data_IF_359870256945
#
_entry.id   IF_359870256945
#
_cell.length_a   1.000
_cell.length_b   1.000
_cell.length_c   1.000
_cell.angle_alpha   90.00
_cell.angle_beta   90.00
_cell.angle_gamma   90.00
#
_symmetry.space_group_name_H-M   'P 1'
#
loop_
_entity.id
_entity.type
_entity.pdbx_description
1 polymer ?
#
# COMPACT_ATOMS: atom_id res chain seq x y z
N UNK A 1 -21.14 24.02 -5.85
CA UNK A 1 -21.39 24.53 -4.78
C UNK A 1 -22.37 25.33 -4.32
N UNK A 2 -23.05 25.77 -3.04
CA UNK A 2 -23.67 26.49 -2.52
C UNK A 2 -23.11 27.10 -1.50
N UNK A 3 -23.05 28.75 -1.96
CA UNK A 3 -22.05 29.51 -1.67
C UNK A 3 -23.31 29.91 -0.23
N UNK A 4 -22.51 29.83 0.89
CA UNK A 4 -23.23 30.30 2.58
C UNK A 4 -22.58 31.72 2.96
N UNK A 5 -23.10 32.93 3.40
CA UNK A 5 -22.70 34.13 3.69
C UNK A 5 -21.71 33.85 5.00
N UNK A 6 -20.88 34.47 4.80
CA UNK A 6 -20.21 34.20 6.28
C UNK A 6 -20.63 35.29 7.51
N UNK A 7 -21.25 35.98 7.00
CA UNK A 7 -22.28 36.43 8.34
C UNK A 7 -23.12 36.35 8.85
N UNK A 8 -23.81 35.04 8.12
CA UNK A 8 -25.30 34.78 8.39
C UNK A 8 -26.28 35.11 7.27
N UNK A 9 -27.18 34.01 6.96
CA UNK A 9 -28.25 34.59 5.88
C UNK A 9 -28.60 33.28 5.28
N UNK A 10 -29.21 33.28 4.37
CA UNK A 10 -29.76 32.23 3.49
C UNK A 10 -28.54 31.66 2.56
N UNK A 11 -28.51 30.77 2.44
CA UNK A 11 -27.65 30.02 1.22
C UNK A 11 -27.98 30.09 -0.39
N UNK A 12 -27.55 31.03 -1.17
CA UNK A 12 -27.90 31.14 -2.01
C UNK A 12 -27.29 29.91 -2.82
N UNK A 13 -28.30 29.44 -3.93
CA UNK A 13 -28.33 28.27 -4.92
C UNK A 13 -28.96 28.49 -6.27
N UNK A 14 -28.05 29.13 -7.17
CA UNK A 14 -28.39 29.20 -8.50
C UNK A 14 -28.63 28.01 -9.32
N UNK A 15 -27.80 27.47 -8.96
CA UNK A 15 -27.74 26.29 -10.11
C UNK A 15 -28.64 24.87 -9.35
N UNK A 16 -29.38 25.50 -8.51
CA UNK A 16 -30.12 24.17 -7.79
C UNK A 16 -29.12 22.79 -6.97
N UNK A 17 -28.47 23.32 -6.45
CA UNK A 17 -27.51 22.45 -5.53
C UNK A 17 -28.20 21.28 -4.18
N UNK A 18 -28.63 22.58 -3.91
CA UNK A 18 -29.38 21.78 -2.31
C UNK A 18 -30.50 20.90 -2.85
N UNK A 19 -31.40 20.98 -3.93
CA UNK A 19 -32.43 19.96 -4.61
C UNK A 19 -31.69 18.61 -5.01
N UNK A 20 -30.67 18.90 -5.88
CA UNK A 20 -29.75 17.70 -6.01
C UNK A 20 -28.83 16.96 -5.04
N UNK A 21 -28.54 17.91 -3.76
CA UNK A 21 -28.10 17.01 -2.82
C UNK A 21 -29.04 16.29 -2.14
N UNK A 22 -30.48 16.78 -1.37
CA UNK A 22 -31.36 16.09 -0.84
C UNK A 22 -31.60 15.00 -1.96
N UNK A 23 -31.42 14.95 -3.21
CA UNK A 23 -31.61 14.08 -4.05
C UNK A 23 -30.87 12.64 -4.59
N UNK A 24 -29.42 13.23 -4.07
CA UNK A 24 -28.06 12.44 -3.73
C UNK A 24 -27.83 12.59 -5.06
N UNK A 25 -27.90 13.78 -5.53
CA UNK A 25 -27.38 13.62 -7.14
C UNK A 25 -26.12 14.48 -7.10
N UNK A 26 -25.20 13.96 -7.74
CA UNK A 26 -23.92 15.02 -8.24
C UNK A 26 -24.24 15.34 -9.77
N UNK A 27 -24.11 16.91 -9.68
CA UNK A 27 -24.46 17.29 -11.48
C UNK A 27 -23.64 18.61 -11.79
N UNK A 28 -23.28 18.38 -12.66
CA UNK A 28 -22.53 19.44 -13.58
C UNK A 28 -23.14 20.56 -13.39
N UNK A 29 -22.18 22.17 -13.15
CA UNK A 29 -23.41 23.36 -13.11
C UNK A 29 -23.37 23.85 -14.55
N UNK A 30 -22.85 23.43 -15.43
CA UNK A 30 -22.70 23.67 -16.96
C UNK A 30 -21.63 22.97 -17.73
N UNK A 31 -22.46 23.16 -19.30
CA UNK A 31 -21.18 22.00 -20.43
C UNK A 31 -19.96 22.32 -20.21
N UNK A 32 -19.39 23.34 -19.85
CA UNK A 32 -18.26 24.10 -19.47
C UNK A 32 -17.68 23.53 -18.09
N UNK A 33 -18.15 22.81 -17.26
CA UNK A 33 -17.54 22.36 -16.13
C UNK A 33 -16.01 21.94 -16.03
N UNK A 34 -16.23 21.18 -17.05
CA UNK A 34 -14.58 20.18 -16.99
C UNK A 34 -13.70 20.79 -18.18
N UNK A 35 -14.42 21.72 -19.05
CA UNK A 35 -13.37 22.44 -19.57
C UNK A 35 -12.74 23.93 -19.06
N UNK A 36 -13.47 24.16 -17.73
CA UNK A 36 -12.64 25.32 -17.25
C UNK A 36 -11.67 24.68 -16.12
N UNK A 37 -12.45 23.61 -15.53
CA UNK A 37 -10.84 22.79 -14.93
C UNK A 37 -11.38 21.03 -14.54
N UNK A 38 -10.21 20.91 -15.60
CA UNK A 38 -10.30 19.56 -15.50
C UNK A 38 -9.72 18.70 -14.39
N UNK A 39 -9.60 18.76 -13.84
CA UNK A 39 -9.79 18.26 -11.70
C UNK A 39 -11.17 18.02 -11.62
N UNK A 40 -12.04 19.13 -12.26
CA UNK A 40 -13.27 18.42 -11.50
C UNK A 40 -13.31 17.30 -12.25
N UNK A 41 -13.11 16.63 -13.13
CA UNK A 41 -13.31 15.05 -13.77
C UNK A 41 -13.18 13.90 -12.24
N UNK A 42 -11.53 13.99 -12.00
CA UNK A 42 -11.34 13.43 -10.89
C UNK A 42 -12.21 13.75 -9.59
N UNK A 43 -12.56 14.88 -9.33
CA UNK A 43 -13.30 15.46 -7.74
C UNK A 43 -14.60 14.92 -7.98
N UNK A 44 -15.36 14.90 -9.51
CA UNK A 44 -16.53 14.42 -9.58
C UNK A 44 -16.73 12.50 -8.75
N UNK A 45 -15.57 12.14 -9.12
CA UNK A 45 -15.55 10.38 -8.99
C UNK A 45 -15.63 10.57 -7.23
N UNK A 46 -14.65 11.21 -6.48
CA UNK A 46 -14.70 11.50 -4.94
C UNK A 46 -14.92 11.67 -4.63
N UNK A 47 -16.06 13.17 -4.61
CA UNK A 47 -17.12 13.47 -4.35
C UNK A 47 -18.30 12.58 -4.13
N UNK A 48 -18.48 11.62 -5.89
CA UNK A 48 -19.78 10.66 -5.05
C UNK A 48 -19.70 10.05 -4.47
N UNK A 49 -18.58 8.88 -4.46
CA UNK A 49 -18.23 7.62 -3.43
C UNK A 49 -18.21 8.58 -2.24
N UNK A 50 -17.51 9.66 -1.66
CA UNK A 50 -17.45 10.62 -0.47
C UNK A 50 -18.56 10.47 0.17
N UNK A 51 -19.72 11.43 -0.57
CA UNK A 51 -20.84 11.64 -0.24
C UNK A 51 -22.26 10.82 -0.63
N UNK A 52 -21.58 9.51 -0.92
CA UNK A 52 -22.94 8.67 -0.98
C UNK A 52 -23.76 9.43 -2.36
N UNK A 53 -23.09 9.85 -3.42
CA UNK A 53 -24.46 10.54 -4.48
C UNK A 53 -24.00 9.76 -5.91
N UNK A 54 -25.08 9.77 -6.54
CA UNK A 54 -25.40 9.44 -8.43
C UNK A 54 -24.69 10.45 -8.82
N UNK A 55 -24.30 10.07 -10.04
CA UNK A 55 -24.00 11.05 -10.79
C UNK A 55 -24.64 11.24 -11.79
N UNK A 56 -25.30 12.73 -11.87
CA UNK A 56 -26.30 12.96 -13.16
C UNK A 56 -25.67 11.90 -13.97
N UNK A 57 -26.81 11.57 -15.17
CA UNK A 57 -26.48 10.72 -16.74
C UNK A 57 -25.49 12.01 -17.67
N UNK A 58 -26.41 13.29 -18.05
CA UNK A 58 -25.46 14.41 -18.44
C UNK A 58 -24.67 14.69 -18.17
N UNK A 59 -24.15 14.44 -16.83
CA UNK A 59 -23.02 15.14 -16.37
C UNK A 59 -21.36 13.33 -16.81
N UNK A 60 -22.54 12.45 -16.73
CA UNK A 60 -21.47 11.61 -16.94
C UNK A 60 -21.29 11.53 -18.32
N UNK A 61 -21.90 11.68 -19.49
CA UNK A 61 -21.60 12.27 -20.97
C UNK A 61 -20.70 13.55 -20.91
N UNK A 62 -20.75 14.19 -20.31
CA UNK A 62 -20.05 15.74 -20.55
C UNK A 62 -18.80 15.19 -19.85
N UNK A 63 -18.45 14.40 -18.70
CA UNK A 63 -17.18 13.55 -18.08
C UNK A 63 -16.92 12.84 -18.83
N UNK A 64 -17.30 11.78 -19.25
CA UNK A 64 -16.48 10.95 -20.73
C UNK A 64 -16.00 11.45 -21.45
N UNK A 65 -16.66 12.33 -22.35
CA UNK A 65 -16.44 13.47 -23.52
C UNK A 65 -14.99 14.54 -23.27
N UNK A 66 -14.80 14.50 -22.08
CA UNK A 66 -13.55 15.64 -21.21
C UNK A 66 -13.13 14.34 -20.62
N UNK A 67 -12.71 13.36 -20.92
CA UNK A 67 -11.73 12.16 -19.96
C UNK A 67 -10.20 12.53 -20.00
N UNK A 68 -9.84 12.52 -21.44
CA UNK A 68 -8.51 12.56 -21.90
C UNK A 68 -8.05 14.02 -21.41
N UNK A 69 -8.83 14.85 -20.92
CA UNK A 69 -8.37 16.47 -20.46
C UNK A 69 -7.96 16.25 -18.81
N UNK A 70 -8.14 15.13 -18.18
CA UNK A 70 -8.00 14.82 -16.84
C UNK A 70 -5.97 14.64 -16.63
N UNK A 71 -5.59 14.22 -17.43
CA UNK A 71 -4.03 14.58 -17.64
C UNK A 71 -3.33 16.11 -17.59
N UNK A 72 -4.35 17.09 -17.68
CA UNK A 72 -4.01 18.26 -17.84
C UNK A 72 -3.43 19.48 -16.68
N UNK A 73 -4.11 18.71 -14.94
CA UNK A 73 -3.99 19.19 -14.18
C UNK A 73 -2.32 18.59 -13.50
N UNK A 74 -1.98 19.79 -12.54
CA UNK A 74 -0.80 19.72 -12.24
C UNK A 74 -0.40 17.88 -11.54
N UNK A 75 0.45 17.18 -11.63
CA UNK A 75 0.42 16.15 -10.71
C UNK A 75 0.46 16.11 -9.48
N UNK A 76 0.71 16.97 -8.57
CA UNK A 76 0.26 17.06 -7.15
C UNK A 76 -1.20 17.58 -6.83
N UNK A 77 -1.74 17.68 -7.58
CA UNK A 77 -3.30 18.38 -7.94
C UNK A 77 -4.20 16.93 -8.09
N UNK A 78 -3.67 16.29 -9.04
CA UNK A 78 -4.03 14.69 -9.30
C UNK A 78 -4.55 14.19 -7.92
N UNK A 79 -2.64 14.22 -7.34
CA UNK A 79 -2.38 13.00 -6.09
C UNK A 79 -3.15 13.76 -4.92
N UNK A 80 -3.45 15.06 -4.89
CA UNK A 80 -4.38 15.44 -3.79
C UNK A 80 -5.60 14.45 -3.82
N UNK A 81 -6.15 14.46 -5.52
CA UNK A 81 -7.84 14.14 -5.27
C UNK A 81 -7.54 12.61 -5.19
N UNK A 82 -6.50 11.77 -5.73
CA UNK A 82 -6.41 10.62 -5.22
C UNK A 82 -6.38 10.06 -3.90
N UNK A 83 -5.25 10.88 -3.07
CA UNK A 83 -5.66 10.89 -1.80
C UNK A 83 -6.78 10.98 -0.87
N UNK A 84 -7.36 11.99 -1.59
CA UNK A 84 -8.53 12.31 -0.47
C UNK A 84 -9.68 10.91 -1.38
N UNK A 85 -9.52 10.24 -2.21
CA UNK A 85 -10.69 9.32 -2.77
C UNK A 85 -10.21 8.03 -1.99
N UNK A 86 -8.90 7.70 -2.07
CA UNK A 86 -8.18 6.30 -1.12
C UNK A 86 -8.56 6.30 0.64
N UNK A 87 -8.59 7.80 1.10
CA UNK A 87 -8.59 8.11 2.31
C UNK A 87 -10.04 8.23 2.99
N UNK A 88 -11.25 8.26 2.01
CA UNK A 88 -12.11 8.36 1.92
C UNK A 88 -13.00 6.98 2.58
N UNK A 89 -14.52 7.38 2.86
CA UNK A 89 -14.85 6.34 3.42
C UNK A 89 -15.67 4.87 2.57
N UNK A 90 -15.36 5.51 1.12
CA UNK A 90 -15.66 4.41 0.22
C UNK A 90 -14.54 4.34 -1.12
N UNK A 91 -13.29 4.03 -0.85
CA UNK A 91 -12.62 4.01 -1.97
C UNK A 91 -13.13 3.46 -3.05
N UNK A 92 -13.14 2.49 -2.79
CA UNK A 92 -13.75 0.94 -4.02
C UNK A 92 -14.10 1.94 -5.11
N UNK A 93 -15.39 2.23 -4.01
CA UNK A 93 -16.34 2.96 -5.01
C UNK A 93 -15.94 4.16 -5.68
N UNK A 94 -15.36 5.00 -5.34
CA UNK A 94 -14.43 5.82 -5.85
C UNK A 94 -13.67 5.40 -7.33
N UNK A 95 -12.71 4.33 -7.04
CA UNK A 95 -12.23 3.36 -7.95
C UNK A 95 -12.94 3.29 -9.28
N UNK A 96 -14.22 2.62 -8.81
CA UNK A 96 -15.43 2.28 -9.91
C UNK A 96 -15.70 3.45 -10.67
N UNK A 97 -15.74 4.69 -9.92
CA UNK A 97 -16.43 5.72 -10.58
C UNK A 97 -14.90 6.12 -11.09
N UNK A 98 -14.07 6.48 -10.82
CA UNK A 98 -12.75 6.74 -11.85
C UNK A 98 -13.11 5.79 -13.94
N UNK A 99 -13.33 4.40 -13.78
CA UNK A 99 -13.46 3.62 -14.32
C UNK A 99 -14.75 3.88 -15.28
N UNK A 100 -15.97 4.26 -15.01
CA UNK A 100 -16.82 4.84 -15.65
C UNK A 100 -16.36 5.63 -16.11
N UNK A 101 -16.10 6.86 -16.05
CA UNK A 101 -15.89 8.13 -16.30
C UNK A 101 -14.27 8.08 -17.07
N UNK A 102 -13.75 6.97 -17.44
CA UNK A 102 -12.67 6.49 -18.27
C UNK A 102 -11.70 7.55 -17.65
N UNK A 103 -11.42 7.58 -16.72
CA UNK A 103 -10.56 8.43 -15.94
C UNK A 103 -9.16 7.47 -15.34
N UNK A 104 -9.10 6.31 -14.92
CA UNK A 104 -8.24 5.17 -15.05
C UNK A 104 -7.12 4.91 -16.01
N UNK A 105 -7.44 5.07 -17.48
CA UNK A 105 -6.76 5.02 -18.10
C UNK A 105 -5.80 6.11 -18.30
N UNK A 106 -6.55 7.37 -18.18
CA UNK A 106 -5.10 8.74 -18.17
C UNK A 106 -5.11 9.01 -17.13
N UNK A 107 -5.30 8.84 -15.31
CA UNK A 107 -4.33 8.95 -14.82
C UNK A 107 -3.70 7.83 -13.94
N UNK A 108 -4.04 7.05 -14.00
CA UNK A 108 -3.25 5.73 -13.49
C UNK A 108 -3.08 4.73 -15.26
N UNK A 109 -2.20 5.18 -15.80
CA UNK A 109 -2.69 3.89 -17.41
C UNK A 109 -1.67 2.66 -16.96
N UNK A 110 -1.12 2.53 -16.17
CA UNK A 110 -0.46 1.75 -15.51
C UNK A 110 -1.41 0.58 -14.56
N UNK A 111 -2.19 0.81 -14.21
CA UNK A 111 -3.70 0.69 -13.15
C UNK A 111 -4.14 0.09 -14.33
N UNK A 112 -4.66 0.65 -15.40
CA UNK A 112 -5.59 0.42 -16.82
C UNK A 112 -5.24 -0.81 -17.43
N UNK A 113 -3.36 -0.82 -17.53
CA UNK A 113 -2.81 -2.01 -17.85
C UNK A 113 -2.76 -3.40 -17.25
N UNK A 114 -3.03 -3.27 -16.36
CA UNK A 114 -3.44 -4.41 -15.48
C UNK A 114 -4.88 -5.51 -15.26
N UNK A 115 -6.01 -4.97 -16.29
CA UNK A 115 -7.34 -5.25 -16.58
C UNK A 115 -6.90 -6.36 -17.82
N UNK A 116 -7.88 -7.36 -17.56
CA UNK A 116 -7.61 -8.70 -18.36
C UNK A 116 -6.26 -9.15 -18.78
N UNK A 117 -5.42 -9.19 -17.48
CA UNK A 117 -4.48 -9.74 -17.51
C UNK A 117 -4.35 -11.09 -16.54
N UNK A 118 -4.38 -12.17 -17.04
CA UNK A 118 -4.87 -13.52 -16.31
C UNK A 118 -3.27 -13.54 -15.60
N UNK A 119 -3.85 -14.52 -14.17
CA UNK A 119 -2.96 -14.90 -13.45
C UNK A 119 -2.94 -16.48 -13.55
N UNK A 120 -2.14 -17.28 -12.70
CA UNK A 120 -1.83 -18.59 -12.72
C UNK A 120 -3.28 -19.06 -11.55
N UNK A 121 -3.18 -20.44 -10.91
CA UNK A 121 -4.40 -20.97 -10.76
C UNK A 121 -4.40 -20.36 -9.20
N UNK A 122 -3.69 -19.89 -8.40
CA UNK A 122 -4.13 -19.45 -7.27
C UNK A 122 -5.34 -18.27 -7.28
N UNK A 123 -5.11 -17.52 -8.71
CA UNK A 123 -6.05 -15.96 -8.23
C UNK A 123 -7.50 -16.57 -9.51
N UNK A 124 -8.52 -16.22 -9.09
CA UNK A 124 -9.49 -16.33 -9.75
C UNK A 124 -10.12 -15.17 -10.55
N UNK A 125 -9.45 -14.10 -10.24
CA UNK A 125 -9.36 -13.22 -10.80
C UNK A 125 -7.90 -12.33 -11.85
N UNK A 126 -8.40 -11.27 -12.98
CA UNK A 126 -7.19 -10.59 -13.43
C UNK A 126 -6.62 -9.91 -12.39
N UNK A 127 -5.03 -9.23 -12.91
CA UNK A 127 -4.69 -8.24 -11.93
C UNK A 127 -5.38 -7.49 -11.59
N UNK A 128 -6.39 -6.91 -12.44
CA UNK A 128 -6.78 -5.54 -11.74
C UNK A 128 -8.42 -6.20 -10.90
N UNK A 129 -8.82 -6.86 -11.15
CA UNK A 129 -10.19 -7.53 -10.13
C UNK A 129 -9.37 -8.13 -8.96
N UNK A 130 -8.19 -8.47 -8.69
CA UNK A 130 -7.31 -9.16 -7.65
C UNK A 130 -7.03 -7.46 -6.57
N UNK A 131 -6.81 -6.61 -7.21
CA UNK A 131 -5.69 -5.46 -7.42
C UNK A 131 -7.15 -5.10 -5.91
N UNK A 132 -8.12 -4.92 -6.86
CA UNK A 132 -9.31 -4.14 -6.13
C UNK A 132 -10.19 -5.34 -4.69
N UNK A 133 -9.45 -6.29 -4.63
CA UNK A 133 -9.86 -7.89 -3.79
C UNK A 133 -9.00 -7.02 -2.59
N UNK A 134 -7.40 -6.94 -2.97
CA UNK A 134 -6.39 -6.58 -2.11
C UNK A 134 -6.95 -5.41 -1.19
N UNK A 135 -7.15 -4.38 -2.18
CA UNK A 135 -7.95 -3.19 -1.44
C UNK A 135 -9.40 -3.13 -0.57
N UNK A 136 -10.18 -4.26 -1.04
CA UNK A 136 -10.80 -4.79 0.00
C UNK A 136 -10.57 -5.53 1.38
N UNK A 137 -9.72 -5.98 0.99
CA UNK A 137 -9.48 -6.92 2.26
C UNK A 137 -8.43 -5.75 3.34
N UNK A 138 -7.44 -4.71 2.81
CA UNK A 138 -7.28 -3.75 3.79
C UNK A 138 -7.76 -3.12 4.04
N UNK A 139 -8.81 -3.02 3.74
CA UNK A 139 -10.26 -2.11 4.31
C UNK A 139 -10.55 -2.73 5.32
N UNK A 140 -11.08 -4.18 5.41
CA UNK A 140 -11.44 -5.05 6.41
C UNK A 140 -10.33 -5.39 7.66
N UNK A 141 -8.99 -5.61 7.00
CA UNK A 141 -8.09 -5.26 8.15
C UNK A 141 -8.11 -3.93 8.78
N UNK A 142 -8.23 -3.13 8.52
CA UNK A 142 -8.56 -1.39 9.12
C UNK A 142 -9.51 -1.56 9.80
N UNK A 143 -10.84 -1.72 9.73
CA UNK A 143 -12.24 -2.14 10.55
C UNK A 143 -11.83 -3.32 11.46
N UNK A 144 -11.33 -4.07 11.57
CA UNK A 144 -10.95 -5.45 12.70
C UNK A 144 -9.41 -5.35 12.73
N UNK A 145 -8.56 -4.76 13.45
CA UNK A 145 -7.30 -5.72 13.18
C UNK A 145 -7.70 -6.11 14.12
N UNK A 146 -7.91 -6.34 15.34
CA UNK A 146 -8.26 -7.15 16.45
C UNK A 146 -7.97 -8.57 15.72
N UNK A 147 -9.02 -8.86 14.87
CA UNK A 147 -9.01 -10.63 13.68
C UNK A 147 -7.58 -10.98 13.22
N UNK A 148 -6.98 -9.57 13.01
CA UNK A 148 -5.72 -10.24 12.45
C UNK A 148 -4.62 -9.73 12.79
N UNK A 149 -4.11 -9.15 13.98
CA UNK A 149 -3.16 -8.66 14.51
C UNK A 149 -3.55 -9.16 16.03
N UNK A 150 -4.56 -9.75 16.51
CA UNK A 150 -5.09 -10.39 18.39
C UNK A 150 -5.30 -8.78 18.87
N UNK A 151 -5.78 -9.57 19.80
CA UNK A 151 -6.67 -8.19 20.38
C UNK A 151 -5.11 -7.09 21.71
N UNK A 152 -4.61 -8.04 21.59
CA UNK A 152 -3.31 -7.49 22.53
C UNK A 152 -2.77 -6.12 21.99
N UNK A 153 -2.54 -6.43 20.49
CA UNK A 153 -2.05 -5.41 19.40
C UNK A 153 -2.77 -4.49 18.43
N UNK A 154 -3.96 -4.75 18.72
CA UNK A 154 -5.05 -4.05 17.75
C UNK A 154 -4.87 -2.57 17.78
N UNK A 155 -5.28 -2.14 19.46
CA UNK A 155 -4.74 -0.78 19.49
C UNK A 155 -3.82 -0.41 19.38
N UNK A 156 -2.38 -0.83 19.55
CA UNK A 156 -1.32 -0.41 19.03
C UNK A 156 -1.19 -0.46 17.44
N UNK A 157 -1.51 -1.00 16.61
CA UNK A 157 -1.99 -1.20 15.06
C UNK A 157 -2.87 -0.11 14.77
N UNK A 158 -3.59 0.08 15.71
CA UNK A 158 -4.50 1.05 14.95
C UNK A 158 -4.17 2.83 15.59
N UNK A 159 -2.98 3.04 16.49
CA UNK A 159 -2.11 4.37 16.70
C UNK A 159 -1.05 4.34 15.48
N UNK A 160 -0.28 3.02 15.32
CA UNK A 160 0.06 3.28 14.37
C UNK A 160 -0.36 3.67 12.64
N UNK A 161 -0.69 2.78 12.11
CA UNK A 161 -2.08 3.41 10.71
C UNK A 161 -1.90 4.46 10.88
N UNK A 162 -3.06 5.52 11.77
CA UNK A 162 -3.09 6.65 11.94
C UNK A 162 -1.77 7.63 12.50
N UNK A 163 -1.03 7.03 11.87
CA UNK A 163 -0.09 8.01 12.13
C UNK A 163 0.25 8.75 10.62
N UNK A 164 1.02 10.04 10.79
CA UNK A 164 0.95 10.99 9.45
C UNK A 164 2.34 10.48 8.94
N UNK A 165 2.15 10.26 7.52
CA UNK A 165 3.71 9.62 7.10
C UNK A 165 3.97 11.18 6.20
N UNK A 166 3.69 11.00 5.14
CA UNK A 166 3.71 12.42 3.73
C UNK A 166 2.74 12.20 3.08
N UNK A 167 2.92 13.63 2.25
CA UNK A 167 1.89 14.35 1.14
C UNK A 167 0.22 14.22 1.73
N UNK A 168 0.66 14.61 2.97
CA UNK A 168 -0.44 14.88 3.71
C UNK A 168 -1.72 13.73 4.57
N UNK A 169 -0.71 12.29 4.12
CA UNK A 169 -1.81 10.91 4.12
C UNK A 169 -1.22 10.22 5.39
N UNK A 170 -2.06 9.60 6.16
CA UNK A 170 -1.65 8.62 7.00
C UNK A 170 -1.10 7.43 7.08
N UNK A 171 -0.34 6.62 7.30
CA UNK A 171 -0.46 5.55 7.13
C UNK A 171 -1.64 4.37 6.50
N UNK A 172 -2.60 4.27 6.99
CA UNK A 172 -3.67 3.64 6.38
C UNK A 172 -3.94 3.87 4.79
N UNK A 173 -3.89 5.59 4.65
CA UNK A 173 -4.39 6.12 3.20
C UNK A 173 -3.16 5.70 2.38
N UNK A 174 -1.78 5.28 2.94
CA UNK A 174 -0.90 4.77 2.04
C UNK A 174 -0.55 3.66 2.14
N UNK A 175 -1.09 2.97 3.07
CA UNK A 175 -1.39 1.08 2.59
C UNK A 175 -2.54 0.62 1.53
N UNK A 176 -3.37 1.58 2.01
CA UNK A 176 -4.31 1.67 0.15
C UNK A 176 -3.91 2.05 -1.01
N UNK A 177 -2.75 2.64 -0.75
CA UNK A 177 -1.99 2.86 -2.28
C UNK A 177 -1.00 1.75 -2.26
N UNK A 178 -0.53 1.32 -1.53
CA UNK A 178 0.04 0.08 -1.79
C UNK A 178 -0.42 -1.28 -2.25
N UNK A 179 -1.76 -1.48 -1.52
CA UNK A 179 -2.15 -2.14 -1.75
C UNK A 179 -3.10 -2.04 -3.28
N UNK A 180 -3.30 -0.85 -3.72
CA UNK A 180 -3.55 -0.56 -5.14
C UNK A 180 -2.40 -1.14 -5.93
N UNK A 181 -1.41 -0.86 -5.77
CA UNK A 181 -0.04 -0.91 -6.65
C UNK A 181 0.80 -2.07 -6.56
N UNK A 182 1.04 -2.97 -5.49
CA UNK A 182 1.62 -3.74 -5.40
C UNK A 182 1.80 -4.68 -6.28
N UNK A 183 0.90 -4.89 -7.14
CA UNK A 183 0.94 -5.89 -8.25
C UNK A 183 1.31 -5.39 -9.71
N UNK A 184 1.58 -3.76 -9.35
CA UNK A 184 1.28 -2.65 -10.83
C UNK A 184 2.41 -3.45 -12.39
N UNK A 185 2.99 -4.01 -11.99
CA UNK A 185 4.78 -4.63 -12.68
C UNK A 185 3.86 -5.71 -13.34
N UNK A 186 2.87 -6.55 -12.92
CA UNK A 186 2.41 -8.11 -13.07
C UNK A 186 2.37 -8.03 -14.86
N UNK A 187 1.82 -7.05 -15.64
CA UNK A 187 2.01 -6.77 -16.90
C UNK A 187 3.28 -6.86 -18.02
N UNK A 188 4.05 -6.44 -17.38
CA UNK A 188 5.43 -6.33 -18.11
C UNK A 188 6.50 -7.55 -17.63
N UNK A 189 5.79 -8.26 -16.42
CA UNK A 189 6.86 -9.38 -16.10
C UNK A 189 6.04 -10.80 -16.35
N UNK A 190 4.93 -10.52 -17.05
CA UNK A 190 4.25 -11.87 -17.09
C UNK A 190 4.84 -12.94 -18.35
N UNK A 191 5.18 -14.05 -18.05
CA UNK A 191 5.42 -15.08 -18.84
C UNK A 191 4.85 -16.08 -18.48
N UNK A 192 4.47 -16.67 -19.45
CA UNK A 192 4.43 -17.86 -19.48
C UNK A 192 4.93 -19.57 -20.42
N UNK A 193 5.01 -20.64 -19.58
CA UNK A 193 6.11 -21.53 -20.32
C UNK A 193 5.35 -22.99 -19.58
N UNK A 194 5.20 -23.40 -20.82
CA UNK A 194 4.65 -24.85 -20.13
C UNK A 194 2.69 -24.78 -19.68
N UNK A 195 2.39 -24.09 -20.50
CA UNK A 195 1.01 -23.73 -19.09
C UNK A 195 1.39 -23.13 -17.95
N UNK A 196 2.49 -22.78 -17.34
CA UNK A 196 2.37 -21.66 -16.07
C UNK A 196 2.69 -20.89 -16.25
N UNK A 197 1.55 -19.57 -15.68
CA UNK A 197 1.79 -18.53 -15.84
C UNK A 197 2.61 -17.75 -14.24
N UNK A 198 3.71 -17.21 -14.53
CA UNK A 198 4.57 -16.67 -13.62
C UNK A 198 4.93 -15.18 -13.93
N UNK A 199 5.56 -14.37 -12.78
CA UNK A 199 5.45 -13.05 -12.72
C UNK A 199 6.76 -12.76 -12.29
N UNK A 200 7.97 -13.75 -12.60
CA UNK A 200 9.13 -13.11 -11.39
C UNK A 200 9.85 -11.87 -12.04
N UNK A 201 10.28 -11.27 -11.05
CA UNK A 201 10.50 -9.75 -10.80
C UNK A 201 9.57 -8.31 -10.57
N UNK A 202 8.19 -8.61 -10.85
CA UNK A 202 7.26 -8.05 -10.53
C UNK A 202 7.20 -6.84 -9.66
N UNK A 203 7.75 -7.62 -8.54
CA UNK A 203 8.39 -6.60 -7.03
C UNK A 203 9.84 -5.79 -7.27
N UNK A 204 10.48 -6.00 -7.94
CA UNK A 204 11.45 -4.97 -8.20
C UNK A 204 11.04 -4.17 -9.57
N UNK A 205 10.47 -4.39 -10.65
CA UNK A 205 10.03 -3.81 -11.93
C UNK A 205 8.81 -2.84 -11.14
N UNK A 206 7.63 -3.34 -10.25
CA UNK A 206 6.90 -2.76 -9.78
C UNK A 206 7.41 -1.41 -8.42
N UNK A 207 8.28 -1.83 -7.95
CA UNK A 207 9.01 -0.84 -7.80
C UNK A 207 9.51 0.29 -8.15
N UNK A 208 10.09 0.07 -9.42
CA UNK A 208 11.07 1.08 -10.48
C UNK A 208 9.33 1.84 -11.14
N UNK A 209 8.19 1.09 -11.24
CA UNK A 209 7.88 1.82 -12.18
C UNK A 209 6.20 2.59 -11.24
N UNK A 210 6.31 2.52 -10.02
CA UNK A 210 5.75 2.91 -8.60
C UNK A 210 6.60 4.49 -8.64
N UNK A 211 7.91 4.66 -8.91
CA UNK A 211 9.20 5.66 -8.84
C UNK A 211 8.77 6.68 -10.42
N UNK A 212 8.21 6.09 -11.28
CA UNK A 212 7.35 7.07 -12.52
C UNK A 212 5.98 7.36 -11.93
N UNK A 213 5.12 6.17 -11.49
CA UNK A 213 4.12 7.23 -11.59
C UNK A 213 4.10 8.34 -10.17
N UNK A 214 4.84 7.88 -9.34
CA UNK A 214 4.67 9.17 -8.37
C UNK A 214 5.58 10.58 -8.53
N UNK A 215 6.57 10.40 -9.41
CA UNK A 215 7.69 11.26 -10.28
C UNK A 215 6.47 11.86 -11.08
N UNK A 216 5.70 11.23 -11.95
CA UNK A 216 4.34 12.38 -12.96
C UNK A 216 3.46 13.02 -12.06
N UNK A 217 3.07 11.88 -10.61
CA UNK A 217 2.10 12.44 -9.45
C UNK A 217 2.99 13.88 -8.90
N UNK A 218 4.11 13.76 -9.18
CA UNK A 218 4.70 14.94 -8.03
C UNK A 218 4.67 14.98 -6.48
N UNK A 219 4.59 13.33 -6.22
CA UNK A 219 4.66 13.05 -4.84
C UNK A 219 6.21 13.08 -4.40
N UNK A 220 6.14 13.74 -2.94
CA UNK A 220 7.55 13.44 -2.49
C UNK A 220 8.50 12.49 -2.58
N UNK A 221 9.62 12.69 -2.39
CA UNK A 221 10.54 11.32 -2.34
C UNK A 221 10.46 10.52 -0.98
N UNK A 222 9.64 10.70 0.43
CA UNK A 222 9.38 9.96 1.05
C UNK A 222 8.71 8.90 0.96
N UNK A 223 7.24 9.22 0.68
CA UNK A 223 6.13 8.72 -0.07
C UNK A 223 6.30 7.44 -1.21
N UNK A 224 7.50 7.91 -2.25
CA UNK A 224 8.20 7.33 -3.28
C UNK A 224 8.44 6.41 -2.92
N UNK A 225 9.67 6.32 -2.11
CA UNK A 225 10.31 5.40 -1.68
C UNK A 225 9.82 4.24 -0.41
N UNK A 226 8.35 4.71 0.05
CA UNK A 226 7.65 3.98 1.26
C UNK A 226 6.66 3.03 0.10
N UNK A 227 6.58 3.31 -0.79
CA UNK A 227 5.67 2.92 -1.25
C UNK A 227 6.32 1.54 -2.12
N UNK A 228 7.42 2.30 -3.25
CA UNK A 228 8.19 1.68 -3.43
C UNK A 228 8.87 0.22 -2.45
N UNK A 229 9.10 0.40 -1.11
CA UNK A 229 9.48 -0.50 -0.56
C UNK A 229 8.54 -1.60 -0.01
N UNK A 230 7.36 -0.97 -0.08
CA UNK A 230 5.80 -2.12 0.13
C UNK A 230 6.20 -2.42 -1.07
N UNK A 231 5.96 -2.64 -2.08
CA UNK A 231 5.26 -3.15 -3.63
C UNK A 231 7.46 -4.31 -3.60
N UNK A 232 8.10 -3.95 -3.14
CA UNK A 232 9.43 -4.72 -3.27
C UNK A 232 9.17 -5.95 -2.17
N UNK A 233 8.93 -5.79 -1.07
CA UNK A 233 8.84 -6.50 0.01
C UNK A 233 7.55 -7.30 0.17
N UNK A 234 6.26 -7.53 -0.46
CA UNK A 234 5.19 -7.87 -0.43
C UNK A 234 4.74 -9.24 -0.70
N UNK A 235 6.10 -9.92 -1.13
CA UNK A 235 6.24 -11.42 -1.40
C UNK A 235 6.91 -11.87 -0.47
N UNK A 236 8.07 -11.46 0.72
CA UNK A 236 8.90 -11.61 1.40
C UNK A 236 8.01 -12.77 2.69
N UNK A 237 7.14 -12.41 3.24
CA UNK A 237 6.98 -13.23 4.33
C UNK A 237 6.00 -14.69 3.60
N UNK A 238 5.42 -14.57 2.56
CA UNK A 238 4.89 -15.69 2.14
C UNK A 238 5.63 -16.59 1.66
N UNK A 239 7.09 -16.26 1.11
CA UNK A 239 8.07 -17.41 1.13
C UNK A 239 8.42 -17.80 2.28
N UNK A 240 8.30 -16.99 3.34
CA UNK A 240 8.72 -17.28 4.75
C UNK A 240 8.08 -18.39 5.78
N UNK A 241 6.11 -18.70 4.95
CA UNK A 241 5.57 -19.45 5.85
C UNK A 241 5.89 -20.94 5.86
N UNK A 242 6.33 -21.71 4.76
CA UNK A 242 7.38 -23.35 4.82
C UNK A 242 8.28 -23.30 5.62
N UNK A 243 8.78 -22.39 6.62
CA UNK A 243 9.75 -22.29 7.05
C UNK A 243 9.37 -21.74 9.16
N UNK A 244 8.09 -22.04 9.04
CA UNK A 244 7.66 -21.65 10.08
C UNK A 244 7.32 -22.66 10.91
N UNK A 245 7.46 -22.64 12.77
CA UNK A 245 7.71 -21.19 13.31
C UNK A 245 9.06 -20.83 13.37
N UNK A 246 9.65 -19.58 12.86
CA UNK A 246 10.70 -18.95 12.23
C UNK A 246 11.50 -18.96 13.81
N UNK A 247 13.04 -19.40 13.33
CA UNK A 247 13.95 -18.70 13.85
C UNK A 247 13.90 -17.62 14.73
N UNK A 248 14.19 -17.11 15.57
CA UNK A 248 14.94 -15.63 15.95
C UNK A 248 15.62 -14.62 14.89
N UNK A 249 16.54 -15.25 14.47
CA UNK A 249 17.36 -14.66 13.51
C UNK A 249 16.75 -14.40 12.23
N UNK A 250 15.75 -15.40 11.69
CA UNK A 250 14.68 -15.41 10.39
C UNK A 250 13.71 -13.72 10.97
N UNK A 251 13.08 -13.82 12.27
CA UNK A 251 12.73 -12.50 12.53
C UNK A 251 13.47 -11.40 12.41
N UNK A 252 14.59 -11.19 12.91
CA UNK A 252 15.34 -10.04 13.09
C UNK A 252 15.61 -9.76 11.73
N UNK A 253 15.79 -10.81 10.51
CA UNK A 253 16.01 -10.94 9.28
C UNK A 253 15.38 -10.60 8.29
N UNK A 254 13.93 -10.43 8.65
CA UNK A 254 12.53 -10.10 8.40
C UNK A 254 12.83 -8.47 8.79
N UNK A 255 12.81 -8.34 9.62
CA UNK A 255 12.58 -6.93 10.35
C UNK A 255 13.44 -5.35 9.65
N UNK A 256 14.63 -6.18 9.85
CA UNK A 256 15.79 -5.53 8.95
C UNK A 256 15.31 -5.06 7.47
N UNK A 257 15.16 -5.92 7.21
CA UNK A 257 14.79 -6.32 5.19
C UNK A 257 13.61 -5.32 5.31
N UNK A 258 12.90 -5.12 5.67
CA UNK A 258 11.36 -4.67 5.39
C UNK A 258 11.45 -3.40 6.08
N UNK A 259 12.40 -2.87 6.86
CA UNK A 259 12.62 -1.50 7.22
C UNK A 259 12.31 -0.51 6.05
N UNK A 260 11.17 0.67 5.82
CA UNK A 260 10.65 1.07 6.88
C UNK A 260 9.41 1.01 7.31
N UNK A 261 8.61 -0.26 6.35
CA UNK A 261 7.44 -0.39 5.76
C UNK A 261 7.07 -2.12 6.42
N UNK A 262 7.68 -2.49 7.70
CA UNK A 262 7.58 -3.94 8.25
C UNK A 262 5.92 -4.23 8.97
N UNK A 263 5.32 -3.20 9.32
CA UNK A 263 3.72 -3.87 10.00
C UNK A 263 3.20 -3.29 8.65
N UNK A 264 3.25 -2.08 7.86
CA UNK A 264 2.55 -2.02 6.79
C UNK A 264 2.22 -3.37 5.56
N UNK A 265 3.96 -3.48 5.36
CA UNK A 265 4.02 -4.68 4.29
C UNK A 265 3.18 -6.24 4.82
N UNK A 266 3.94 -6.32 6.40
CA UNK A 266 2.90 -7.77 6.62
C UNK A 266 1.64 -7.56 6.61
N UNK A 267 1.00 -6.56 6.80
CA UNK A 267 -0.72 -6.39 6.83
C UNK A 267 -1.26 -6.41 5.23
N UNK A 268 -0.50 -5.67 4.09
CA UNK A 268 -0.35 -6.22 2.97
C UNK A 268 -0.22 -7.43 2.10
N UNK A 269 0.69 -7.92 2.81
CA UNK A 269 0.76 -9.51 2.70
C UNK A 269 -0.46 -10.56 3.16
N UNK A 270 -1.03 -10.06 4.35
CA UNK A 270 -2.42 -10.79 4.68
C UNK A 270 -3.16 -10.06 3.76
N UNK A 271 -3.56 -9.24 3.44
CA UNK A 271 -4.69 -8.39 2.06
C UNK A 271 -4.46 -9.44 0.75
N UNK A 272 -3.52 -9.12 0.28
CA UNK A 272 -2.79 -10.44 -0.77
C UNK A 272 -3.39 -11.42 -0.62
N UNK A 273 -2.97 -12.33 0.28
CA UNK A 273 -3.45 -13.73 0.66
C UNK A 273 -4.92 -14.08 0.79
N UNK A 274 -5.96 -13.24 1.26
CA UNK A 274 -6.86 -13.32 1.54
C UNK A 274 -7.86 -13.42 0.47
N UNK A 275 -7.34 -12.11 -0.97
CA UNK A 275 -7.42 -12.38 -2.01
C UNK A 275 -6.96 -13.11 -3.27
N UNK A 276 -5.78 -14.53 -2.86
CA UNK A 276 -5.49 -15.30 -3.69
C UNK A 276 -6.99 -16.52 -3.41
N UNK A 277 -8.50 -16.81 -3.97
CA UNK A 277 -9.10 -17.39 -3.92
C UNK A 277 -9.09 -18.87 -5.31
N UNK A 278 -7.93 -18.82 -5.86
CA UNK A 278 -7.99 -19.75 -6.96
C UNK A 278 -7.98 -21.26 -6.28
N UNK A 279 -7.97 -21.97 -7.56
CA UNK A 279 -7.31 -23.67 -6.94
C UNK A 279 -6.11 -23.83 -6.89
N UNK A 280 -5.34 -22.99 -7.06
CA UNK A 280 -3.98 -23.45 -6.53
C UNK A 280 -3.31 -23.77 -5.23
N UNK A 281 -2.49 -24.14 -4.86
CA UNK A 281 -1.82 -24.19 -3.31
C UNK A 281 -1.56 -23.20 -2.23
N UNK A 282 -1.62 -21.82 -2.81
CA UNK A 282 -1.55 -20.82 -1.67
C UNK A 282 -2.65 -20.48 -1.51
N UNK A 283 -3.56 -20.96 -2.34
CA UNK A 283 -5.45 -20.22 -1.91
C UNK A 283 -5.68 -21.57 -0.94
N UNK A 284 -4.86 -22.24 -0.56
CA UNK A 284 -5.98 -23.84 -0.21
C UNK A 284 -6.14 -23.05 1.69
N UNK A 285 -6.98 -23.70 2.25
CA UNK A 285 -7.66 -22.85 3.07
C UNK A 285 -5.96 -22.93 4.64
N UNK A 286 -5.82 -23.98 4.95
CA UNK A 286 -4.63 -24.06 5.60
C UNK A 286 -3.42 -23.09 5.44
N UNK A 287 -2.74 -22.84 4.11
CA UNK A 287 -2.07 -22.39 3.95
C UNK A 287 -2.30 -21.03 4.17
N UNK A 288 -3.44 -20.60 3.64
CA UNK A 288 -4.39 -19.00 4.93
C UNK A 288 -3.65 -18.82 5.71
N UNK A 289 -4.32 -19.73 6.56
CA UNK A 289 -4.01 -19.73 7.74
C UNK A 289 -2.86 -19.67 8.61
N UNK A 290 -1.58 -20.50 8.04
CA UNK A 290 -0.78 -20.83 8.21
C UNK A 290 0.27 -19.29 7.97
N UNK A 291 0.00 -18.16 7.05
CA UNK A 291 0.28 -16.98 6.78
C UNK A 291 -0.46 -16.09 7.33
N UNK A 292 -2.12 -16.19 7.90
CA UNK A 292 -2.36 -15.60 8.85
C UNK A 292 -1.55 -15.38 10.41
N UNK A 293 -0.83 -16.86 10.65
CA UNK A 293 -0.68 -16.98 11.83
C UNK A 293 0.70 -16.30 12.17
N UNK A 294 1.55 -16.44 10.90
CA UNK A 294 2.88 -16.10 10.70
C UNK A 294 2.59 -14.46 10.82
N UNK A 295 1.82 -13.91 10.29
CA UNK A 295 1.79 -12.09 9.73
C UNK A 295 1.30 -11.92 11.48
N UNK A 296 0.58 -12.86 12.52
CA UNK A 296 0.22 -12.26 13.25
C UNK A 296 1.65 -11.91 13.85
N UNK A 297 2.34 -12.68 14.20
CA UNK A 297 3.63 -13.02 15.15
C UNK A 297 4.62 -12.04 14.46
N UNK A 298 4.37 -11.64 12.78
CA UNK A 298 5.57 -10.41 12.40
C UNK A 298 5.14 -9.48 13.08
N UNK A 299 3.64 -8.94 13.17
CA UNK A 299 3.51 -7.39 13.08
C UNK A 299 4.10 -7.24 14.55
N UNK A 300 3.39 -8.59 15.50
CA UNK A 300 3.68 -8.22 16.81
C UNK A 300 5.19 -7.79 17.30
N UNK A 301 5.86 -8.55 16.68
CA UNK A 301 7.44 -8.56 16.66
C UNK A 301 7.92 -7.11 15.80
N UNK A 302 7.49 -6.53 15.20
CA UNK A 302 7.19 -5.09 14.20
C UNK A 302 7.18 -4.32 14.87
N UNK A 303 5.91 -4.03 15.85
CA UNK A 303 5.17 -3.34 16.91
C UNK A 303 6.66 -3.07 18.02
N UNK A 304 6.88 -4.76 18.52
CA UNK A 304 8.23 -4.49 19.65
C UNK A 304 9.42 -3.52 18.95
N UNK A 305 9.79 -3.71 17.78
CA UNK A 305 11.30 -3.68 17.56
C UNK A 305 11.13 -2.65 17.08
N UNK A 306 9.96 -2.04 16.70
CA UNK A 306 9.66 -0.54 16.17
C UNK A 306 9.18 0.50 17.60
N UNK A 307 9.38 -0.14 19.01
CA UNK A 307 9.11 0.58 20.63
C UNK A 307 10.29 0.61 21.22
N UNK A 308 11.09 -0.54 21.07
CA UNK A 308 12.63 -0.87 21.51
C UNK A 308 13.53 -0.58 20.88
N UNK A 309 13.61 -1.06 19.52
CA UNK A 309 14.74 -0.62 18.41
C UNK A 309 15.76 -1.95 18.35
N UNK A 310 16.70 -2.15 17.51
CA UNK A 310 17.90 -2.71 17.79
C UNK A 310 18.39 -3.04 18.81
N UNK A 311 18.92 -4.55 19.32
CA UNK A 311 19.72 -4.46 20.35
C UNK A 311 20.70 -3.46 20.65
N UNK A 312 21.12 -2.47 22.26
CA UNK A 312 22.51 -1.98 21.59
C UNK A 312 23.47 -2.61 21.70
N UNK A 313 24.54 -2.31 20.99
CA UNK A 313 25.71 -3.11 20.03
C UNK A 313 26.45 -3.28 21.64
N UNK A 314 26.89 -4.56 21.57
CA UNK A 314 27.77 -5.20 22.76
C UNK A 314 29.29 -4.77 22.54
N UNK A 315 29.62 -4.43 20.89
CA UNK A 315 30.62 -4.19 20.50
C UNK A 315 30.60 -3.17 19.41
N UNK A 316 31.48 -2.04 19.42
CA UNK A 316 31.57 -0.86 18.94
C UNK A 316 32.52 -1.25 17.59
N UNK A 317 31.66 -0.60 16.52
CA UNK A 317 32.75 -1.07 14.98
C UNK A 317 34.39 -0.72 14.97
N UNK A 318 34.82 0.15 16.02
CA UNK A 318 36.36 0.48 16.38
C UNK A 318 36.88 -0.61 17.19
N UNK A 319 36.27 -1.35 17.99
CA UNK A 319 36.45 -2.34 18.87
C UNK A 319 36.88 -3.53 17.94
N UNK A 320 35.65 -4.16 16.66
CA UNK A 320 35.53 -5.14 16.00
C UNK A 320 36.65 -4.56 14.89
N UNK A 321 36.83 -3.81 14.30
CA UNK A 321 37.66 -3.05 13.60
C UNK A 321 39.54 -3.84 14.13
N UNK A 322 39.70 -3.32 15.53
CA UNK A 322 40.70 -3.35 15.91
C UNK A 322 41.32 -4.90 16.55
N UNK A 323 39.95 -5.71 16.81
CA UNK A 323 40.13 -7.27 17.29
C UNK A 323 40.31 -8.22 16.06
N UNK A 324 39.79 -7.74 14.76
CA UNK A 324 40.16 -8.52 14.23
C UNK A 324 40.71 -8.15 13.26
N UNK A 325 41.22 -6.88 12.62
CA UNK A 325 42.34 -6.52 11.46
C UNK A 325 41.32 -6.17 10.58
N UNK A 326 40.61 -5.78 10.64
CA UNK A 326 39.30 -5.55 9.07
C UNK A 326 39.05 -4.15 8.76
N UNK A 327 38.58 -3.76 7.94
CA UNK A 327 37.93 -2.49 7.41
C UNK A 327 36.92 -2.24 6.62
N UNK A 328 36.18 -0.86 6.90
CA UNK A 328 35.79 -0.64 6.05
C UNK A 328 34.15 -1.14 5.85
N UNK A 329 33.53 -2.01 4.58
CA UNK A 329 32.22 -2.96 4.52
C UNK A 329 32.30 -3.77 6.08
N UNK A 330 33.43 -4.47 5.87
CA UNK A 330 33.58 -6.06 6.55
C UNK A 330 33.09 -5.69 8.23
N UNK A 331 33.05 -4.46 8.33
CA UNK A 331 32.87 -3.97 9.89
C UNK A 331 31.59 -4.04 9.87
N UNK A 332 30.64 -3.27 9.23
CA UNK A 332 29.42 -3.69 8.64
C UNK A 332 28.92 -4.61 9.00
N UNK A 333 28.97 -5.77 7.77
CA UNK A 333 28.45 -6.91 7.78
C UNK A 333 29.00 -8.43 9.93
N UNK A 334 29.72 -7.29 10.13
CA UNK A 334 30.28 -7.88 11.48
C UNK A 334 29.55 -7.06 12.88
N UNK A 335 29.10 -6.29 12.67
CA UNK A 335 28.19 -5.84 13.82
C UNK A 335 26.77 -6.41 12.81
N UNK A 336 25.97 -6.29 12.33
CA UNK A 336 24.94 -6.78 11.32
C UNK A 336 24.47 -8.63 12.15
N UNK A 337 25.83 -9.24 12.01
CA UNK A 337 25.95 -10.57 12.41
C UNK A 337 25.75 -10.44 13.98
N UNK A 338 26.10 -9.60 14.76
CA UNK A 338 26.37 -9.81 16.08
C UNK A 338 24.98 -8.51 16.35
N UNK A 339 24.62 -7.88 15.97
CA UNK A 339 22.85 -7.27 16.12
C UNK A 339 22.06 -9.26 16.06
N UNK A 340 22.35 -9.41 14.60
CA UNK A 340 21.31 -10.87 14.80
C UNK A 340 21.10 -11.96 15.72
N UNK A 341 22.83 -11.93 16.20
CA UNK A 341 22.92 -12.80 17.29
C UNK A 341 22.41 -12.59 18.65
N UNK A 342 22.67 -10.79 19.04
CA UNK A 342 22.12 -10.75 20.56
C UNK A 342 20.02 -10.37 20.10
N UNK A 343 19.64 -10.03 19.09
CA UNK A 343 18.43 -10.03 18.83
C UNK A 343 17.61 -12.13 19.26
N UNK A 344 18.38 -12.77 18.70
CA UNK A 344 18.52 -14.54 18.92
C UNK A 344 18.39 -14.70 20.15
N UNK A 345 19.03 -13.84 21.10
CA UNK A 345 19.72 -14.52 22.83
C UNK A 345 20.70 -15.03 22.61
N UNK A 346 21.45 -15.69 21.48
CA UNK A 346 22.94 -15.85 21.40
C UNK A 346 24.34 -15.86 22.50
N UNK A 347 24.26 -14.15 21.92
CA UNK A 347 24.79 -13.46 22.84
C UNK A 347 24.22 -12.25 23.35
N UNK A 348 24.73 -12.49 25.15
CA UNK A 348 24.58 -11.88 25.62
C UNK A 348 25.12 -10.54 26.45
N UNK A 349 26.60 -10.92 26.25
CA UNK A 349 27.68 -10.30 27.01
C UNK A 349 28.63 -9.90 25.64
N UNK A 350 29.76 -9.17 26.17
CA UNK A 350 30.65 -9.08 25.45
C UNK A 350 31.57 -9.83 25.01
N UNK A 351 32.11 -10.93 26.15
CA UNK A 351 32.75 -12.13 25.77
C UNK A 351 32.19 -13.17 24.80
N UNK A 352 31.13 -13.16 24.50
CA UNK A 352 30.03 -13.54 23.59
C UNK A 352 30.46 -13.55 22.49
N UNK A 353 30.01 -11.90 22.21
CA UNK A 353 30.51 -11.45 21.18
C UNK A 353 31.83 -11.38 20.46
N UNK A 354 32.41 -11.13 21.14
CA UNK A 354 33.93 -11.76 20.79
C UNK A 354 34.34 -13.19 20.74
N UNK A 355 33.53 -14.08 21.04
CA UNK A 355 33.85 -15.54 20.68
C UNK A 355 33.21 -15.56 19.46
N UNK A 356 31.60 -15.27 18.94
CA UNK A 356 31.05 -15.43 17.90
C UNK A 356 31.60 -14.80 16.68
N UNK A 357 32.52 -13.66 16.97
CA UNK A 357 33.41 -12.87 15.71
C UNK A 357 34.43 -13.60 15.12
N UNK A 358 34.94 -14.13 16.23
CA UNK A 358 36.54 -15.02 16.27
C UNK A 358 36.21 -16.29 15.79
N UNK A 359 35.09 -17.02 15.41
CA UNK A 359 35.01 -18.19 15.14
C UNK A 359 34.45 -18.78 13.53
#
# INVERSE_FOLDING_TARGET
AVPVPLAGGEATDPAGGLADLESGLLRAVGPGSFAEDPLRLLRAARLAAGLDLRIDPDTVALANASAARAAEPAGERQLAELRRLLGGPDPLRGLRLLDELHLTAVVLPELEGTKGVGQGPNHHLDVYGHTLEVLAHTLEIEADLARFVGDERAAEAAAFLAEPLADEMDRATTLRFGALLHDIAKPQTRRERDGFVGFKGHDVEGAATIGEIMGRLRASRKLTRYLQALTLHHLILGFMIREAPLPPRRVHDYLRTTEPVTVDVTLLTVADRLSARGAGPIAAPEMVQAHLDLAREMVAAALDWRREGPPAPLLRGDEIAAELGIEGPEIGQKLAELEAAQYAGEVTDRAGALGLLRG
#
